data_IF_236804082645
#
_entry.id   IF_236804082645
#
_cell.length_a   1.000
_cell.length_b   1.000
_cell.length_c   1.000
_cell.angle_alpha   90.00
_cell.angle_beta   90.00
_cell.angle_gamma   90.00
#
_symmetry.space_group_name_H-M   'P 1'
#
loop_
_entity.id
_entity.type
_entity.pdbx_description
1 polymer ?
#
# COMPACT_ATOMS: atom_id res chain seq x y z
N UNK A 1 12.27 -6.67 -1.42
CA UNK A 1 11.24 -7.25 -1.32
C UNK A 1 12.07 -8.42 -2.53
N UNK A 2 12.13 -9.54 -2.45
CA UNK A 2 12.25 -10.57 -3.54
C UNK A 2 10.99 -10.51 -4.08
N UNK A 3 10.52 -10.18 -5.49
CA UNK A 3 9.40 -10.55 -5.99
C UNK A 3 9.62 -11.96 -6.53
N UNK A 4 8.38 -12.90 -5.46
CA UNK A 4 8.63 -14.53 -5.91
C UNK A 4 8.45 -14.45 -7.79
N UNK A 5 9.10 -15.42 -8.45
CA UNK A 5 9.25 -15.74 -9.80
C UNK A 5 7.64 -15.86 -9.79
N UNK A 6 6.54 -15.61 -10.38
CA UNK A 6 5.32 -16.06 -10.52
C UNK A 6 5.19 -16.67 -11.52
N UNK A 7 4.79 -18.09 -12.00
CA UNK A 7 4.80 -18.38 -13.59
C UNK A 7 3.63 -18.54 -13.31
N UNK A 8 3.40 -17.42 -15.00
CA UNK A 8 1.62 -16.65 -14.93
C UNK A 8 1.13 -17.76 -16.06
N UNK A 9 0.04 -17.58 -15.42
CA UNK A 9 -0.99 -19.40 -16.61
C UNK A 9 -1.20 -18.71 -17.94
N UNK A 10 -0.91 -19.45 -18.86
CA UNK A 10 -0.66 -18.85 -20.24
C UNK A 10 -2.03 -18.69 -20.50
N UNK A 11 -2.29 -17.99 -21.26
CA UNK A 11 -3.70 -17.73 -22.44
C UNK A 11 -4.07 -18.69 -22.48
N UNK A 12 -5.50 -19.00 -22.61
CA UNK A 12 -5.93 -19.99 -23.48
C UNK A 12 -5.82 -20.21 -24.64
N UNK A 13 -6.27 -21.33 -25.34
CA UNK A 13 -5.96 -21.33 -26.59
C UNK A 13 -6.77 -20.48 -27.78
N UNK A 14 -6.18 -19.83 -28.60
CA UNK A 14 -6.86 -18.78 -29.54
C UNK A 14 -7.62 -17.61 -28.92
N UNK A 15 -6.87 -16.87 -27.63
CA UNK A 15 -6.87 -16.04 -26.97
C UNK A 15 -5.85 -15.07 -26.85
N UNK A 16 -5.73 -13.70 -27.13
CA UNK A 16 -4.25 -12.84 -27.50
C UNK A 16 -4.62 -11.50 -26.95
N UNK A 17 -3.40 -11.34 -26.19
CA UNK A 17 -4.07 -9.78 -25.15
C UNK A 17 -4.01 -8.96 -26.41
N UNK A 18 -4.13 -7.89 -25.98
CA UNK A 18 -5.09 -6.54 -26.81
C UNK A 18 -4.74 -5.55 -26.32
N UNK A 19 -5.08 -5.30 -25.16
CA UNK A 19 -5.28 -4.44 -24.37
C UNK A 19 -5.25 -4.45 -22.99
N UNK A 20 -4.08 -3.40 -22.19
CA UNK A 20 -3.80 -3.99 -20.78
C UNK A 20 -4.80 -2.44 -19.72
N UNK A 21 -5.43 -2.76 -18.87
CA UNK A 21 -6.07 -1.96 -18.16
C UNK A 21 -5.24 -2.29 -16.48
N UNK A 22 -4.23 -1.35 -16.06
CA UNK A 22 -3.89 -1.62 -15.42
C UNK A 22 -4.42 -0.26 -13.94
N UNK A 23 -4.04 -0.99 -12.17
CA UNK A 23 -4.09 -0.32 -10.92
C UNK A 23 -3.23 -0.54 -10.29
N UNK A 24 -2.26 0.59 -9.95
CA UNK A 24 -1.69 0.70 -8.83
C UNK A 24 -1.44 1.11 -7.54
N UNK A 25 -1.09 1.13 -6.57
CA UNK A 25 -0.72 1.47 -5.68
C UNK A 25 0.80 2.57 -5.74
N UNK A 26 1.22 3.33 -5.38
CA UNK A 26 1.89 4.06 -5.21
C UNK A 26 3.22 3.54 -4.57
N UNK A 27 4.16 3.91 -5.10
CA UNK A 27 5.43 2.75 -4.21
C UNK A 27 5.66 2.82 -2.98
N UNK A 28 6.86 2.25 -2.44
CA UNK A 28 6.68 2.37 -0.65
C UNK A 28 7.71 3.72 -0.52
N UNK A 29 7.39 4.32 0.42
CA UNK A 29 7.53 5.86 1.11
C UNK A 29 7.42 5.71 2.40
N UNK A 30 8.06 7.29 2.80
CA UNK A 30 8.05 7.82 4.12
C UNK A 30 6.76 7.81 4.49
N UNK A 31 7.00 7.45 6.04
CA UNK A 31 5.62 7.54 7.10
C UNK A 31 4.56 8.69 6.18
N UNK A 32 2.98 8.87 6.26
CA UNK A 32 2.20 9.70 5.70
C UNK A 32 2.20 10.53 6.12
N UNK A 33 2.50 10.58 7.84
CA UNK A 33 2.16 11.70 8.48
C UNK A 33 3.55 12.20 9.65
N UNK A 34 3.54 13.80 10.07
CA UNK A 34 4.77 13.78 10.88
C UNK A 34 4.24 13.39 11.95
N UNK A 35 3.57 13.68 12.71
CA UNK A 35 3.07 13.51 14.47
C UNK A 35 3.24 11.96 14.42
N UNK A 36 3.93 10.97 13.53
CA UNK A 36 4.10 9.61 14.55
C UNK A 36 5.72 10.17 14.84
N UNK A 37 6.56 11.12 13.68
CA UNK A 37 7.76 11.33 14.08
C UNK A 37 7.85 12.40 15.50
N UNK A 38 7.16 12.51 15.27
CA UNK A 38 7.18 14.42 16.48
C UNK A 38 7.32 13.55 18.12
N UNK A 39 6.04 12.22 17.97
CA UNK A 39 5.58 11.87 19.21
C UNK A 39 6.70 10.98 19.62
N UNK A 40 7.42 9.84 18.63
CA UNK A 40 8.56 9.52 18.85
C UNK A 40 9.30 10.19 19.72
N UNK A 41 10.03 11.50 19.27
CA UNK A 41 10.94 12.33 19.29
C UNK A 41 10.76 12.55 20.58
N UNK A 42 9.27 13.24 20.79
CA UNK A 42 9.01 13.81 22.24
C UNK A 42 9.45 12.98 23.71
N UNK A 43 8.84 11.48 23.11
CA UNK A 43 8.91 10.15 23.79
C UNK A 43 10.36 10.09 24.35
N UNK A 44 11.24 10.12 23.40
CA UNK A 44 12.20 9.48 22.97
C UNK A 44 13.34 10.38 24.13
N UNK A 45 13.40 11.58 24.01
CA UNK A 45 13.80 12.92 24.55
C UNK A 45 13.30 12.90 25.99
N UNK A 46 12.18 12.75 26.37
CA UNK A 46 11.62 12.71 27.50
C UNK A 46 12.14 11.63 28.76
N UNK A 47 11.89 10.30 27.85
CA UNK A 47 12.72 9.00 28.42
C UNK A 47 13.79 8.81 28.84
N UNK A 48 14.54 9.57 27.97
CA UNK A 48 16.05 9.60 28.01
C UNK A 48 16.36 10.52 29.11
N UNK A 49 16.35 12.04 29.30
CA UNK A 49 15.97 12.86 30.29
C UNK A 49 16.17 12.28 31.74
N UNK A 50 14.65 11.29 31.55
CA UNK A 50 14.64 10.45 32.73
C UNK A 50 15.00 9.46 33.32
N UNK A 51 16.03 8.95 32.33
CA UNK A 51 16.95 7.96 32.40
C UNK A 51 15.80 6.65 32.36
N UNK A 52 14.88 6.33 31.82
CA UNK A 52 13.83 5.04 31.99
C UNK A 52 14.29 4.27 30.39
N UNK A 53 14.98 4.51 29.84
CA UNK A 53 15.42 4.13 28.28
C UNK A 53 16.20 2.73 29.21
N UNK A 54 15.97 1.28 28.09
CA UNK A 54 16.85 0.15 28.58
C UNK A 54 18.01 0.15 27.23
N UNK A 55 19.01 -0.09 27.70
CA UNK A 55 20.64 -0.29 26.65
C UNK A 55 19.82 0.01 25.82
N UNK A 56 18.55 -1.38 24.78
CA UNK A 56 18.59 -1.33 23.24
C UNK A 56 16.95 0.25 22.77
N UNK A 57 16.70 0.62 23.96
CA UNK A 57 15.63 1.84 23.55
C UNK A 57 16.67 2.89 23.53
N UNK A 58 17.94 3.55 24.61
CA UNK A 58 18.88 4.16 24.05
C UNK A 58 19.56 3.70 23.14
N UNK A 59 19.74 2.45 22.32
CA UNK A 59 20.52 2.40 20.83
C UNK A 59 19.57 2.56 19.87
N UNK A 60 18.38 2.28 20.12
CA UNK A 60 17.36 3.00 19.16
C UNK A 60 17.02 4.90 19.27
N UNK A 61 17.16 5.03 20.07
CA UNK A 61 16.76 6.28 20.12
C UNK A 61 18.58 7.07 19.26
N UNK A 62 19.51 6.57 19.71
CA UNK A 62 20.81 7.22 19.04
C UNK A 62 20.50 7.07 18.02
N UNK A 63 20.03 5.97 17.02
CA UNK A 63 19.67 5.72 15.63
C UNK A 63 18.75 6.50 14.92
N UNK A 64 17.12 6.67 16.07
CA UNK A 64 15.87 7.69 15.40
C UNK A 64 16.65 8.81 15.36
N UNK A 65 17.36 9.39 16.25
CA UNK A 65 17.67 10.83 16.35
C UNK A 65 18.97 11.00 14.94
N UNK A 66 19.93 10.27 14.93
CA UNK A 66 20.57 10.19 13.69
C UNK A 66 19.76 10.52 12.14
N UNK A 67 18.58 9.86 11.80
CA UNK A 67 17.96 9.88 11.27
C UNK A 67 16.89 10.97 10.84
N UNK A 68 16.49 11.28 12.28
CA UNK A 68 15.01 12.13 12.22
C UNK A 68 15.27 13.77 11.54
N UNK A 69 16.16 14.34 10.74
CA UNK A 69 15.94 15.47 10.09
C UNK A 69 15.48 14.96 8.65
N UNK A 70 15.67 13.82 8.06
CA UNK A 70 15.44 13.27 6.76
C UNK A 70 14.07 13.00 7.07
N UNK A 71 13.12 12.06 8.24
CA UNK A 71 12.32 11.71 8.40
C UNK A 71 11.17 12.78 8.48
N UNK A 72 11.57 13.92 8.84
CA UNK A 72 10.61 14.83 9.61
C UNK A 72 10.51 15.57 7.46
N UNK A 73 11.48 15.41 7.10
CA UNK A 73 11.66 15.92 5.89
C UNK A 73 10.86 15.48 4.63
N UNK A 74 11.10 14.37 4.92
CA UNK A 74 10.39 13.52 3.51
C UNK A 74 9.13 12.75 3.94
N UNK A 75 8.42 13.00 5.10
CA UNK A 75 6.55 12.76 5.40
C UNK A 75 5.61 12.68 4.15
N UNK A 76 5.60 11.07 3.60
CA UNK A 76 4.77 10.84 2.59
C UNK A 76 5.36 10.70 1.15
N UNK A 77 6.83 11.50 1.12
CA UNK A 77 7.29 11.38 0.25
C UNK A 77 7.71 9.72 -0.66
N UNK A 78 7.60 9.60 -2.21
CA UNK A 78 7.81 8.57 -2.46
C UNK A 78 9.59 8.22 -2.01
N UNK A 79 9.74 7.07 -1.69
CA UNK A 79 11.45 6.48 -1.44
C UNK A 79 12.04 6.05 -2.92
N UNK A 80 13.43 6.13 -3.13
CA UNK A 80 13.74 5.31 -3.62
C UNK A 80 13.82 3.70 -4.29
N UNK A 81 13.56 3.15 -3.46
CA UNK A 81 13.32 2.24 -3.23
C UNK A 81 11.35 1.71 -3.92
N UNK A 82 10.98 2.77 -3.71
CA UNK A 82 9.47 2.90 -4.44
C UNK A 82 9.68 3.26 -6.32
N UNK A 83 10.16 4.04 -6.46
CA UNK A 83 10.76 4.43 -7.66
C UNK A 83 11.27 3.45 -8.43
N UNK A 84 12.41 2.51 -8.06
CA UNK A 84 12.81 1.43 -8.20
C UNK A 84 11.44 0.27 -8.78
N UNK A 85 10.81 0.30 -7.56
CA UNK A 85 9.57 -0.81 -8.01
C UNK A 85 8.78 -0.62 -8.69
N UNK A 86 8.37 0.84 -9.40
CA UNK A 86 7.64 1.05 -10.23
C UNK A 86 8.28 0.68 -11.39
N UNK A 87 9.64 1.36 -11.55
CA UNK A 87 10.34 0.79 -13.03
C UNK A 87 10.21 -0.81 -13.14
N UNK A 88 10.30 -1.45 -12.29
CA UNK A 88 10.60 -3.23 -11.90
C UNK A 88 9.34 -3.73 -12.55
N UNK A 89 7.99 -3.20 -11.82
CA UNK A 89 6.72 -3.54 -12.49
C UNK A 89 6.31 -3.26 -13.92
N UNK A 90 6.90 -1.97 -14.64
CA UNK A 90 6.55 -1.76 -15.63
C UNK A 90 7.53 -2.59 -16.68
N UNK A 91 8.70 -3.02 -16.20
CA UNK A 91 9.45 -3.83 -17.24
C UNK A 91 9.17 -5.62 -17.19
N UNK A 92 8.54 -5.64 -15.87
CA UNK A 92 7.54 -7.21 -15.65
C UNK A 92 6.47 -7.23 -16.81
N UNK A 93 6.12 -6.03 -17.14
CA UNK A 93 5.04 -6.00 -17.52
C UNK A 93 4.92 -5.94 -19.04
N UNK A 94 5.87 -5.02 -19.42
CA UNK A 94 6.72 -4.98 -20.72
C UNK A 94 7.00 -6.84 -21.47
N UNK A 95 7.51 -6.96 -20.47
CA UNK A 95 8.15 -8.71 -20.95
C UNK A 95 7.09 -9.49 -20.87
N UNK A 96 6.05 -9.78 -20.37
CA UNK A 96 5.02 -10.95 -19.88
C UNK A 96 3.87 -10.22 -21.13
N UNK A 97 3.69 -9.44 -21.45
CA UNK A 97 3.14 -8.76 -22.71
C UNK A 97 3.06 -8.09 -23.79
N UNK A 98 4.18 -9.06 -24.84
CA UNK A 98 5.23 -8.37 -26.08
C UNK A 98 3.56 -8.24 -26.57
N UNK A 99 2.83 -8.88 -27.18
CA UNK A 99 1.86 -8.83 -28.02
C UNK A 99 0.75 -7.30 -28.12
N UNK A 100 1.04 -6.48 -26.43
CA UNK A 100 0.31 -5.25 -26.63
C UNK A 100 1.67 -4.56 -26.67
N UNK A 101 2.49 -4.41 -26.50
CA UNK A 101 4.00 -3.30 -26.39
C UNK A 101 4.82 -2.81 -27.28
N UNK A 102 5.10 -4.30 -27.79
CA UNK A 102 6.36 -4.37 -28.62
C UNK A 102 6.06 -3.32 -30.32
N UNK A 103 4.68 -2.89 -30.69
CA UNK A 103 4.46 -2.76 -31.85
C UNK A 103 4.45 -1.01 -31.35
N UNK A 104 4.71 -0.59 -30.23
CA UNK A 104 4.44 0.94 -29.79
C UNK A 104 2.75 1.02 -30.08
N UNK A 105 1.88 2.41 -29.41
CA UNK A 105 0.68 2.62 -29.23
C UNK A 105 0.51 3.81 -28.69
N UNK A 106 -0.25 3.93 -28.17
CA UNK A 106 -0.83 4.67 -26.66
C UNK A 106 -0.98 4.51 -25.88
N UNK A 107 -0.60 4.89 -24.57
CA UNK A 107 -0.76 4.60 -23.58
C UNK A 107 -1.05 5.90 -22.71
N UNK A 108 -2.39 5.73 -22.05
CA UNK A 108 -3.04 7.04 -21.13
C UNK A 108 -2.68 6.50 -19.76
N UNK A 109 -1.88 7.26 -19.11
CA UNK A 109 -1.66 7.06 -17.50
C UNK A 109 -2.40 8.28 -16.94
N UNK A 110 -3.28 8.38 -16.21
CA UNK A 110 -3.58 8.87 -14.79
C UNK A 110 -2.81 8.69 -13.71
N UNK A 111 -2.89 9.63 -12.54
CA UNK A 111 -2.81 9.54 -10.87
C UNK A 111 -3.79 10.35 -9.95
N UNK A 112 -3.51 9.64 -8.95
CA UNK A 112 -4.05 10.61 -7.65
C UNK A 112 -3.07 12.34 -7.32
N UNK A 113 -3.60 12.99 -7.09
CA UNK A 113 -2.92 14.23 -7.06
C UNK A 113 -1.88 14.06 -5.67
N UNK A 114 -1.70 12.86 -5.37
CA UNK A 114 -0.87 13.06 -4.29
C UNK A 114 0.70 12.76 -4.80
N UNK A 115 1.71 13.51 -4.45
CA UNK A 115 2.81 14.04 -5.34
C UNK A 115 3.79 12.19 -5.24
N UNK A 116 3.43 11.42 -4.24
CA UNK A 116 4.33 9.75 -4.47
C UNK A 116 2.93 9.07 -5.26
N UNK A 117 2.16 9.51 -5.54
CA UNK A 117 1.37 8.40 -7.23
C UNK A 117 1.76 9.05 -8.32
N UNK A 118 1.52 10.54 -8.39
CA UNK A 118 2.59 11.10 -9.74
C UNK A 118 3.87 11.12 -9.72
N UNK A 119 5.09 10.82 -8.76
CA UNK A 119 6.54 10.02 -8.96
C UNK A 119 6.32 8.56 -9.41
N UNK A 120 5.31 8.02 -9.12
CA UNK A 120 5.03 5.88 -8.95
C UNK A 120 4.53 6.83 -10.39
N UNK A 121 3.87 6.83 -11.09
CA UNK A 121 3.06 7.44 -12.35
C UNK A 121 4.24 7.46 -13.57
N UNK A 122 5.52 8.22 -12.93
CA UNK A 122 5.66 8.61 -14.22
C UNK A 122 7.62 7.59 -14.28
N UNK A 123 7.74 7.44 -12.66
CA UNK A 123 8.65 5.94 -12.56
C UNK A 123 8.29 4.91 -13.87
N UNK A 124 7.16 4.41 -13.62
CA UNK A 124 7.00 3.60 -14.65
C UNK A 124 6.51 3.92 -16.11
N UNK A 125 6.09 4.93 -16.36
CA UNK A 125 5.86 5.37 -17.81
C UNK A 125 7.29 5.69 -18.18
N UNK A 126 8.58 6.21 -17.52
CA UNK A 126 9.86 6.78 -18.41
C UNK A 126 10.43 5.09 -18.13
N UNK A 127 9.96 4.33 -17.71
CA UNK A 127 10.31 2.93 -17.91
C UNK A 127 10.02 1.67 -18.98
N UNK A 128 8.67 2.19 -19.01
CA UNK A 128 7.97 1.58 -20.45
C UNK A 128 8.42 2.52 -21.52
N UNK A 129 8.45 3.89 -21.60
CA UNK A 129 9.27 4.67 -22.61
C UNK A 129 11.01 3.84 -22.95
N UNK A 130 11.05 3.61 -22.05
CA UNK A 130 12.60 3.47 -22.40
C UNK A 130 12.67 1.89 -23.00
N UNK A 131 11.84 0.86 -22.60
CA UNK A 131 11.59 -0.32 -23.33
C UNK A 131 11.42 -0.09 -24.57
N UNK A 132 10.33 0.39 -25.28
CA UNK A 132 10.31 0.67 -26.09
C UNK A 132 9.89 2.57 -26.54
N UNK A 133 10.69 3.03 -27.18
CA UNK A 133 10.42 4.38 -27.18
C UNK A 133 9.74 4.52 -28.42
N UNK A 134 8.87 3.56 -29.05
CA UNK A 134 7.94 4.35 -30.32
C UNK A 134 6.41 4.28 -29.22
N UNK A 135 6.39 3.92 -28.54
CA UNK A 135 5.52 4.39 -27.39
C UNK A 135 5.00 5.91 -27.38
N UNK A 136 3.66 6.11 -27.69
CA UNK A 136 3.29 7.28 -27.13
C UNK A 136 2.56 7.44 -25.71
N UNK A 137 3.57 7.79 -24.79
CA UNK A 137 2.71 8.02 -23.06
C UNK A 137 2.00 8.99 -23.18
N UNK A 138 0.84 9.75 -22.66
CA UNK A 138 0.49 10.43 -21.98
C UNK A 138 0.28 10.40 -20.72
N UNK A 139 0.79 11.50 -19.58
CA UNK A 139 0.38 11.47 -18.11
C UNK A 139 -0.75 13.01 -18.16
N UNK A 140 -1.32 12.12 -17.13
CA UNK A 140 -1.94 13.45 -16.81
C UNK A 140 -2.40 12.79 -15.25
N UNK A 141 -2.39 13.83 -14.44
CA UNK A 141 -2.98 14.26 -13.05
C UNK A 141 -3.24 15.60 -12.60
N UNK A 142 -4.90 15.30 -12.18
CA UNK A 142 -6.11 16.52 -12.49
C UNK A 142 -7.01 16.43 -11.83
N UNK A 143 -7.86 17.22 -11.21
CA UNK A 143 -9.01 17.00 -10.83
C UNK A 143 -10.26 16.47 -11.40
N UNK A 144 -9.91 16.46 -12.83
CA UNK A 144 -10.52 16.41 -14.03
C UNK A 144 -10.61 14.51 -14.39
N UNK A 145 -9.54 14.14 -14.21
CA UNK A 145 -9.00 12.75 -14.09
C UNK A 145 -8.84 11.98 -12.58
N UNK A 146 -9.26 12.32 -11.38
CA UNK A 146 -9.18 11.98 -10.06
C UNK A 146 -10.30 11.28 -10.03
N UNK A 147 -11.98 11.03 -10.47
CA UNK A 147 -12.65 9.87 -10.82
C UNK A 147 -12.52 8.97 -10.71
N UNK A 148 -11.39 8.75 -11.44
CA UNK A 148 -11.07 8.00 -12.89
C UNK A 148 -9.94 7.06 -11.94
N UNK A 149 -9.54 7.67 -11.05
CA UNK A 149 -8.02 6.53 -9.82
C UNK A 149 -8.65 6.73 -8.09
N UNK A 150 -9.80 7.83 -8.08
CA UNK A 150 -10.41 7.67 -6.77
C UNK A 150 -11.60 8.22 -6.40
N UNK A 151 -12.72 6.97 -6.87
CA UNK A 151 -14.43 7.47 -6.88
C UNK A 151 -14.27 8.62 -5.58
N UNK A 152 -14.92 9.62 -5.88
CA UNK A 152 -15.48 10.01 -4.67
C UNK A 152 -17.27 9.69 -4.15
N UNK A 153 -17.08 9.94 -2.88
CA UNK A 153 -18.79 9.82 -2.56
C UNK A 153 -20.33 10.75 -2.89
N UNK A 154 -19.79 11.72 -3.47
CA UNK A 154 -20.67 12.76 -3.93
C UNK A 154 -20.93 11.76 -4.96
N UNK A 155 -20.42 11.44 -5.74
CA UNK A 155 -20.58 10.68 -7.24
C UNK A 155 -20.73 9.41 -7.11
N UNK A 156 -20.30 8.56 -5.97
CA UNK A 156 -21.22 7.24 -6.41
C UNK A 156 -22.46 6.66 -6.01
N UNK A 157 -23.41 6.64 -6.81
CA UNK A 157 -24.93 6.43 -6.51
C UNK A 157 -24.92 4.90 -5.67
N UNK A 158 -23.66 4.09 -5.59
CA UNK A 158 -23.83 2.57 -5.49
C UNK A 158 -23.68 2.67 -3.59
N UNK A 159 -23.05 3.65 -3.55
CA UNK A 159 -22.95 3.85 -1.75
C UNK A 159 -24.07 3.94 -0.79
N UNK A 160 -25.12 4.63 -1.68
CA UNK A 160 -26.77 5.04 -1.17
C UNK A 160 -27.10 3.57 -0.96
N UNK A 161 -27.23 2.76 -2.30
CA UNK A 161 -28.00 1.41 -2.64
C UNK A 161 -27.05 0.13 -1.77
N UNK A 162 -26.21 0.16 -1.14
CA UNK A 162 -24.97 -1.11 -0.98
C UNK A 162 -24.28 -0.28 0.96
N UNK A 163 -25.42 -0.36 1.85
CA UNK A 163 -25.15 0.54 3.28
C UNK A 163 -23.18 -0.31 3.66
N UNK A 164 -22.45 0.20 4.33
CA UNK A 164 -20.93 -0.21 4.37
C UNK A 164 -21.53 -1.81 5.22
N UNK A 165 -21.35 -2.83 4.21
CA UNK A 165 -21.26 -4.01 4.67
C UNK A 165 -19.79 -4.54 5.84
N UNK A 166 -19.91 -5.00 6.68
CA UNK A 166 -18.92 -5.86 7.58
C UNK A 166 -18.73 -7.46 7.22
N UNK A 167 -17.52 -7.97 7.23
CA UNK A 167 -17.09 -9.15 7.20
C UNK A 167 -17.61 -10.11 8.48
N UNK A 168 -18.59 -11.44 8.15
CA UNK A 168 -18.89 -11.47 9.27
C UNK A 168 -18.31 -12.30 10.32
N UNK A 169 -16.52 -12.49 10.09
CA UNK A 169 -15.56 -12.30 10.92
C UNK A 169 -15.47 -11.30 12.23
N UNK A 170 -15.99 -10.09 11.90
CA UNK A 170 -15.65 -8.99 12.71
C UNK A 170 -15.59 -9.08 13.95
N UNK A 171 -16.82 -9.94 14.36
CA UNK A 171 -17.33 -10.28 16.27
C UNK A 171 -16.60 -10.64 16.62
N UNK A 172 -15.56 -11.60 16.09
CA UNK A 172 -14.38 -12.23 16.59
C UNK A 172 -13.27 -11.54 16.63
N UNK A 173 -12.82 -10.48 15.82
CA UNK A 173 -11.84 -10.00 15.31
C UNK A 173 -11.28 -8.77 16.55
N UNK A 174 -12.02 -8.46 17.92
CA UNK A 174 -10.96 -8.16 18.88
C UNK A 174 -10.46 -8.90 19.78
N UNK A 175 -11.09 -10.28 19.50
CA UNK A 175 -10.05 -10.82 20.76
C UNK A 175 -9.10 -11.67 19.79
N UNK A 176 -8.49 -11.81 18.25
CA UNK A 176 -8.15 -11.89 17.31
C UNK A 176 -6.93 -10.94 17.92
N UNK A 177 -7.23 -9.72 17.82
CA UNK A 177 -6.32 -8.92 17.83
C UNK A 177 -5.54 -8.80 18.88
N UNK A 178 -6.27 -8.62 20.01
CA UNK A 178 -5.69 -9.07 21.65
C UNK A 178 -4.52 -10.34 21.79
N UNK A 179 -5.10 -11.38 21.47
CA UNK A 179 -3.88 -12.18 21.24
C UNK A 179 -2.73 -12.12 20.49
N UNK A 180 -2.74 -11.62 19.35
CA UNK A 180 -1.71 -11.12 18.32
C UNK A 180 -0.66 -9.83 18.98
N UNK A 181 -1.76 -9.36 19.51
CA UNK A 181 -0.83 -7.42 19.96
C UNK A 181 0.55 -7.93 20.91
N UNK A 182 1.38 -6.99 20.21
CA UNK A 182 2.59 -7.08 20.65
C UNK A 182 3.06 -6.05 21.24
N UNK A 183 1.90 -5.07 21.52
CA UNK A 183 2.58 -3.63 22.04
C UNK A 183 2.56 -3.30 23.07
N UNK A 184 2.63 -4.29 24.14
CA UNK A 184 2.93 -3.97 25.24
C UNK A 184 4.56 -4.56 25.61
N UNK A 185 4.59 -5.70 24.85
CA UNK A 185 6.03 -6.78 24.45
C UNK A 185 7.08 -5.45 24.12
N UNK A 186 6.86 -5.05 23.72
CA UNK A 186 7.36 -3.96 22.66
C UNK A 186 7.93 -2.86 23.74
N UNK A 187 7.10 -2.29 24.23
CA UNK A 187 6.78 -1.08 25.37
C UNK A 187 8.07 -1.65 26.52
N UNK A 188 7.66 -2.79 26.61
CA UNK A 188 8.48 -3.23 27.79
C UNK A 188 9.74 -3.68 27.78
N UNK A 189 10.20 -3.99 26.48
CA UNK A 189 11.95 -3.85 25.86
C UNK A 189 12.40 -2.34 25.84
N UNK A 190 11.85 -1.42 25.52
CA UNK A 190 12.42 -0.16 25.67
C UNK A 190 12.48 0.50 26.75
N UNK A 191 11.63 -0.09 27.78
CA UNK A 191 11.87 0.63 28.85
C UNK A 191 12.00 0.19 30.30
N UNK A 192 12.63 0.72 31.06
CA UNK A 192 13.04 -0.28 32.50
C UNK A 192 12.38 -0.31 33.39
N UNK A 193 11.38 1.12 33.22
CA UNK A 193 9.76 0.83 33.91
C UNK A 193 8.69 1.38 33.37
N UNK A 194 7.75 0.49 32.80
CA UNK A 194 6.98 0.89 32.07
C UNK A 194 5.95 2.09 32.12
N UNK A 195 5.54 1.53 33.83
CA UNK A 195 4.36 2.88 34.43
C UNK A 195 5.15 4.23 34.67
N UNK A 196 6.41 4.20 34.48
CA UNK A 196 7.26 5.66 34.47
C UNK A 196 7.15 6.40 33.25
N UNK A 197 6.61 5.56 32.20
CA UNK A 197 6.43 6.03 30.86
C UNK A 197 5.51 6.92 30.62
N UNK A 198 5.44 8.43 30.29
CA UNK A 198 4.19 9.25 30.21
C UNK A 198 3.80 8.88 28.59
N UNK A 199 2.31 9.31 28.94
CA UNK A 199 1.16 8.47 27.55
C UNK A 199 0.83 7.13 27.66
N UNK A 200 -0.04 6.84 26.89
CA UNK A 200 -0.96 5.93 26.43
C UNK A 200 0.19 4.35 25.82
N UNK A 201 0.63 3.66 26.76
CA UNK A 201 1.32 2.11 26.45
C UNK A 201 1.22 1.14 25.13
N UNK A 202 -0.63 1.32 24.97
CA UNK A 202 -1.14 0.92 23.65
C UNK A 202 -0.64 1.67 22.43
N UNK A 203 -0.46 2.91 22.44
CA UNK A 203 -0.42 4.05 21.79
C UNK A 203 0.92 4.30 21.50
N UNK A 204 1.87 3.81 22.13
CA UNK A 204 3.16 4.29 22.06
C UNK A 204 3.49 2.75 21.27
N UNK A 205 3.19 1.92 21.86
CA UNK A 205 3.63 0.39 21.04
C UNK A 205 3.21 0.45 19.59
N UNK A 206 1.87 0.71 19.32
CA UNK A 206 1.13 1.04 17.80
C UNK A 206 2.30 2.16 16.96
N UNK A 207 2.64 2.77 17.77
CA UNK A 207 3.47 4.52 17.19
C UNK A 207 5.12 3.54 16.76
N UNK A 208 5.51 2.53 17.16
CA UNK A 208 6.44 1.84 17.34
C UNK A 208 6.70 0.92 16.01
N UNK A 209 5.29 -0.14 16.56
CA UNK A 209 5.20 -0.82 14.64
C UNK A 209 4.76 -0.13 13.87
N UNK A 210 4.26 0.45 13.54
CA UNK A 210 4.09 1.68 12.52
C UNK A 210 5.67 2.35 11.94
N UNK A 211 6.18 2.79 13.21
CA UNK A 211 7.66 3.13 12.60
C UNK A 211 8.52 1.87 11.91
N UNK A 212 8.35 0.64 12.70
CA UNK A 212 9.49 -0.27 12.21
C UNK A 212 8.95 -0.96 10.96
N UNK A 213 7.79 -0.94 10.97
CA UNK A 213 6.75 -1.54 9.47
C UNK A 213 7.17 -0.68 8.38
N UNK A 214 7.32 0.47 8.39
CA UNK A 214 8.00 1.82 7.34
C UNK A 214 9.33 1.74 7.34
N UNK A 215 10.25 1.31 8.15
CA UNK A 215 11.51 1.78 7.46
C UNK A 215 12.14 0.64 6.79
N UNK A 216 11.98 -0.66 6.43
CA UNK A 216 12.39 -1.34 4.89
C UNK A 216 12.13 -0.26 4.11
N UNK A 217 10.79 0.79 3.84
CA UNK A 217 10.75 1.19 2.85
C UNK A 217 11.45 2.56 2.18
N UNK A 218 12.58 2.60 3.31
CA UNK A 218 13.52 3.69 3.19
C UNK A 218 15.06 3.76 3.68
N UNK A 219 15.29 1.87 4.01
CA UNK A 219 16.38 1.67 3.70
C UNK A 219 16.97 1.64 5.31
N UNK A 220 16.22 1.51 6.41
CA UNK A 220 16.46 2.14 8.22
C UNK A 220 16.70 0.43 8.49
N UNK A 221 16.37 -0.42 7.89
CA UNK A 221 15.94 -1.38 8.88
C UNK A 221 16.42 -2.02 10.37
N UNK A 222 17.65 -1.49 10.40
CA UNK A 222 18.27 -1.49 11.52
C UNK A 222 18.18 -0.82 12.58
N UNK A 223 17.08 0.35 12.58
CA UNK A 223 16.67 0.82 13.21
C UNK A 223 16.40 0.90 15.08
N UNK A 224 15.68 -0.19 14.72
CA UNK A 224 15.09 -0.99 15.72
C UNK A 224 15.15 -2.52 16.22
N UNK A 225 16.85 -2.85 15.81
CA UNK A 225 17.32 -4.00 16.13
C UNK A 225 17.46 -4.04 17.59
N UNK A 226 16.63 -5.14 18.12
CA UNK A 226 16.55 -5.65 19.54
C UNK A 226 15.30 -5.14 20.29
N UNK A 227 14.35 -4.58 19.41
CA UNK A 227 13.43 -3.92 20.22
C UNK A 227 11.73 -4.84 19.68
N UNK A 228 11.64 -5.45 18.17
CA UNK A 228 11.12 -6.07 17.50
C UNK A 228 11.84 -6.86 16.51
N UNK A 229 10.92 -8.55 16.59
CA UNK A 229 11.54 -9.56 15.83
C UNK A 229 10.96 -9.48 14.26
N UNK A 230 11.28 -10.15 13.34
CA UNK A 230 10.74 -10.69 12.45
C UNK A 230 9.05 -11.37 12.64
N UNK A 231 9.15 -12.21 13.64
CA UNK A 231 8.33 -13.14 14.01
C UNK A 231 7.15 -12.28 14.24
N UNK A 232 7.67 -11.53 15.48
CA UNK A 232 6.73 -10.46 16.20
C UNK A 232 5.73 -10.11 15.06
N UNK A 233 6.94 -9.34 14.51
CA UNK A 233 5.73 -8.70 13.38
C UNK A 233 4.89 -8.71 12.53
N UNK A 234 5.32 -10.08 12.26
CA UNK A 234 4.38 -11.39 11.26
C UNK A 234 3.18 -11.44 12.30
N UNK A 235 2.82 -11.44 13.28
CA UNK A 235 1.98 -11.81 13.94
C UNK A 235 0.60 -10.32 14.36
N UNK A 236 1.79 -9.21 14.12
CA UNK A 236 1.16 -7.89 14.41
C UNK A 236 0.28 -7.88 12.88
N UNK A 237 1.03 -8.00 12.12
CA UNK A 237 0.98 -8.02 10.43
C UNK A 237 -0.65 -8.78 10.30
N UNK A 238 -0.43 -9.96 10.64
CA UNK A 238 -1.91 -11.00 10.25
C UNK A 238 -3.14 -9.96 11.22
N UNK A 239 -2.76 -9.38 12.22
CA UNK A 239 -3.82 -8.36 13.24
C UNK A 239 -4.34 -7.01 12.34
N UNK A 240 -3.38 -6.55 11.96
CA UNK A 240 -3.41 -5.39 11.31
C UNK A 240 -4.39 -5.69 9.99
N UNK A 241 -3.70 -6.86 8.73
CA UNK A 241 -4.31 -7.48 7.69
C UNK A 241 -5.99 -7.71 7.96
N UNK A 242 -6.61 -8.02 9.01
CA UNK A 242 -7.90 -8.39 9.46
C UNK A 242 -8.78 -6.75 9.91
N UNK A 243 -8.12 -5.80 10.15
CA UNK A 243 -8.23 -4.36 10.27
C UNK A 243 -8.71 -3.87 8.57
N UNK A 244 -7.32 -3.74 8.02
CA UNK A 244 -7.76 -3.46 6.82
C UNK A 244 -8.66 -3.80 5.46
N UNK A 245 -8.64 -5.77 5.88
CA UNK A 245 -9.67 -6.18 5.09
C UNK A 245 -10.74 -5.68 5.62
N UNK A 246 -11.42 -5.73 6.71
CA UNK A 246 -12.87 -4.86 6.81
C UNK A 246 -13.27 -3.77 7.03
N UNK A 247 -12.45 -2.76 7.21
CA UNK A 247 -12.92 -1.76 7.02
C UNK A 247 -12.31 -0.62 5.77
N UNK A 248 -11.74 -1.76 5.05
CA UNK A 248 -10.99 -0.65 3.90
C UNK A 248 -11.50 -1.10 2.54
N UNK A 249 -10.89 -2.63 2.29
CA UNK A 249 -11.53 -3.96 1.46
C UNK A 249 -12.31 -4.39 1.20
N UNK A 250 -13.55 -4.67 2.13
CA UNK A 250 -14.30 -4.75 1.76
C UNK A 250 -15.88 -4.07 1.61
N UNK A 251 -15.78 -3.04 1.77
CA UNK A 251 -16.61 -1.86 1.62
C UNK A 251 -16.46 -1.70 -0.37
N UNK A 252 -16.29 -3.20 -0.72
CA UNK A 252 -15.83 -3.01 -2.54
C UNK A 252 -16.75 -2.28 -3.51
N UNK A 253 -17.70 -1.83 -3.15
CA UNK A 253 -19.12 -1.14 -3.82
C UNK A 253 -18.89 -0.06 -4.16
N UNK A 254 -17.93 0.71 -3.42
CA UNK A 254 -17.05 2.17 -3.51
C UNK A 254 -16.65 2.03 -5.12
N UNK A 255 -15.79 0.78 -5.43
CA UNK A 255 -15.00 1.01 -6.50
C UNK A 255 -15.62 0.53 -8.20
N UNK A 256 -17.23 0.34 -7.62
CA UNK A 256 -17.87 0.14 -9.19
C UNK A 256 -17.48 0.84 -10.17
N UNK A 257 -17.50 2.17 -10.00
CA UNK A 257 -17.29 3.18 -11.25
C UNK A 257 -16.07 3.31 -11.98
N UNK A 258 -14.99 2.68 -10.94
CA UNK A 258 -13.68 2.00 -11.47
C UNK A 258 -14.18 1.03 -12.78
N UNK A 259 -14.55 0.06 -12.01
CA UNK A 259 -14.66 -1.19 -12.85
C UNK A 259 -15.38 -0.99 -13.98
N UNK A 260 -16.52 -0.28 -14.16
CA UNK A 260 -17.45 0.11 -14.68
C UNK A 260 -16.41 0.97 -15.90
N UNK A 261 -15.52 2.02 -16.05
CA UNK A 261 -14.67 2.43 -16.43
C UNK A 261 -13.55 1.76 -17.17
N UNK A 262 -13.24 0.72 -16.36
CA UNK A 262 -12.05 0.05 -17.00
C UNK A 262 -12.88 -1.15 -18.03
N UNK A 263 -13.81 -1.46 -18.05
CA UNK A 263 -14.39 -2.72 -18.80
C UNK A 263 -15.11 -1.33 -20.07
N UNK A 264 -15.26 -0.22 -19.74
CA UNK A 264 -15.82 0.69 -20.65
C UNK A 264 -14.51 0.99 -21.97
N UNK A 265 -13.30 1.06 -21.23
CA UNK A 265 -12.32 1.62 -21.79
C UNK A 265 -11.94 0.46 -22.45
N UNK A 266 -11.78 -1.00 -22.32
CA UNK A 266 -11.57 -2.37 -23.20
C UNK A 266 -12.47 -2.42 -24.54
N UNK A 267 -13.43 -2.07 -24.12
CA UNK A 267 -14.84 -1.85 -25.08
C UNK A 267 -14.29 -1.21 -26.08
N UNK A 268 -14.05 0.06 -25.67
CA UNK A 268 -13.88 1.26 -26.87
C UNK A 268 -12.45 0.70 -27.75
N UNK A 269 -11.78 0.19 -26.81
CA UNK A 269 -10.76 -0.23 -28.00
C UNK A 269 -10.82 -1.64 -28.77
N UNK A 270 -11.40 -2.89 -28.13
CA UNK A 270 -12.36 -4.01 -28.89
C UNK A 270 -12.89 -3.28 -30.53
N UNK A 271 -14.23 -2.08 -29.91
CA UNK A 271 -14.94 -1.84 -31.05
C UNK A 271 -13.98 -0.55 -32.06
N UNK A 272 -12.52 -0.16 -31.80
CA UNK A 272 -11.81 0.39 -32.43
C UNK A 272 -12.58 2.18 -32.31
N UNK A 273 -12.71 2.17 -30.81
CA UNK A 273 -13.48 3.95 -30.56
C UNK A 273 -12.22 4.17 -29.89
N UNK A 274 -11.34 3.48 -29.52
CA UNK A 274 -10.19 3.95 -29.27
C UNK A 274 -8.89 3.22 -29.76
N UNK A 275 -7.55 3.63 -29.45
CA UNK A 275 -6.38 3.08 -29.85
C UNK A 275 -5.46 3.04 -28.94
N UNK A 276 -5.70 3.06 -27.68
CA UNK A 276 -5.13 3.12 -26.52
C UNK A 276 -4.65 1.69 -26.71
N UNK A 277 -3.11 1.27 -26.39
CA UNK A 277 -2.85 -0.13 -26.20
C UNK A 277 -3.08 -0.15 -24.38
N UNK A 278 -3.00 0.77 -23.58
CA UNK A 278 -2.63 0.90 -22.33
C UNK A 278 -3.56 1.64 -21.49
N UNK A 279 -3.95 1.26 -20.40
CA UNK A 279 -5.05 2.73 -19.43
C UNK A 279 -4.50 2.31 -18.00
N UNK A 280 -3.60 3.21 -17.41
CA UNK A 280 -2.27 3.03 -16.26
C UNK A 280 -3.16 3.82 -15.54
N UNK A 281 -3.38 3.24 -13.53
CA UNK A 281 -3.64 4.17 -12.87
C UNK A 281 -2.81 4.15 -11.69
N UNK A 282 -2.51 5.06 -11.23
CA UNK A 282 -1.51 5.04 -9.62
C UNK A 282 -2.76 5.96 -9.06
N UNK A 283 -2.36 5.33 -8.04
CA UNK A 283 -3.54 5.29 -7.17
C UNK A 283 -3.33 4.97 -5.26
N UNK A 284 -4.30 4.33 -4.47
CA UNK A 284 -4.12 3.62 -3.18
C UNK A 284 -4.24 2.32 -3.09
N UNK A 285 -3.86 1.57 -1.45
CA UNK A 285 -4.30 0.85 -1.58
C UNK A 285 -5.97 0.77 -1.22
N UNK A 286 -6.15 1.60 -0.69
CA UNK A 286 -7.81 2.16 -0.51
C UNK A 286 -9.16 1.72 -1.96
N UNK A 287 -8.43 1.67 -2.57
CA UNK A 287 -8.93 1.61 -3.90
C UNK A 287 -8.79 0.04 -4.61
N UNK A 288 -7.60 -0.03 -4.47
CA UNK A 288 -7.04 -1.54 -5.26
C UNK A 288 -7.31 -2.13 -4.49
N UNK A 289 -7.30 -2.48 -3.11
CA UNK A 289 -7.96 -3.67 -2.18
C UNK A 289 -9.35 -3.87 -2.58
N UNK A 290 -10.36 -2.45 -2.38
CA UNK A 290 -11.99 -2.93 -2.61
C UNK A 290 -12.09 -3.59 -3.67
N UNK A 291 -11.41 -2.98 -5.11
CA UNK A 291 -11.66 -3.27 -6.45
C UNK A 291 -11.30 -4.50 -6.42
N UNK A 292 -10.06 -5.01 -5.55
CA UNK A 292 -9.59 -6.69 -6.04
C UNK A 292 -10.64 -7.25 -5.43
N UNK A 293 -11.25 -7.03 -4.42
CA UNK A 293 -12.36 -8.02 -3.67
C UNK A 293 -13.73 -8.14 -4.35
N UNK A 294 -13.84 -6.51 -5.16
CA UNK A 294 -15.13 -6.03 -6.09
C UNK A 294 -15.05 -7.64 -7.23
N UNK A 295 -13.77 -7.77 -7.69
CA UNK A 295 -13.71 -8.58 -9.24
C UNK A 295 -13.27 -9.91 -8.49
N UNK A 296 -13.34 -10.18 -7.58
CA UNK A 296 -13.20 -11.91 -6.47
C UNK A 296 -11.23 -12.36 -6.74
N UNK A 297 -10.53 -11.61 -7.29
CA UNK A 297 -9.47 -12.00 -7.52
C UNK A 297 -8.62 -12.75 -6.68
N UNK A 298 -7.85 -13.99 -6.60
CA UNK A 298 -7.86 -14.89 -5.82
C UNK A 298 -8.06 -15.44 -4.82
N UNK A 299 -9.76 -15.25 -4.51
CA UNK A 299 -10.42 -15.35 -3.29
C UNK A 299 -10.78 -14.44 -2.75
N UNK A 300 -10.55 -12.97 -2.76
CA UNK A 300 -10.52 -12.07 -2.17
C UNK A 300 -11.65 -11.35 -1.62
N UNK A 301 -13.15 -12.11 -2.39
CA UNK A 301 -14.29 -11.92 -1.62
C UNK A 301 -14.52 -12.68 -0.83
N UNK A 302 -14.04 -13.43 -0.21
CA UNK A 302 -14.24 -14.35 1.29
C UNK A 302 -14.79 -13.40 2.20
N UNK A 303 -16.08 -14.11 2.72
CA UNK A 303 -16.72 -13.46 3.80
C UNK A 303 -16.68 -14.75 5.25
N UNK A 304 -15.83 -15.17 5.46
CA UNK A 304 -15.49 -16.27 6.02
C UNK A 304 -16.33 -15.81 7.86
N UNK A 305 -16.88 -16.67 9.04
CA UNK A 305 -16.29 -16.19 9.95
C UNK A 305 -15.48 -16.36 11.02
N UNK A 306 -14.55 -17.19 10.30
CA UNK A 306 -13.13 -17.44 11.78
C UNK A 306 -12.06 -16.72 10.84
N UNK A 307 -11.68 -15.60 11.58
CA UNK A 307 -10.43 -15.12 10.74
C UNK A 307 -9.50 -15.24 10.65
N UNK A 308 -8.93 -16.20 10.77
CA UNK A 308 -7.71 -17.48 10.52
C UNK A 308 -7.96 -17.62 8.75
N UNK A 309 -8.96 -17.60 8.44
CA UNK A 309 -9.49 -17.65 6.59
C UNK A 309 -9.04 -16.67 6.01
N UNK A 310 -8.97 -15.42 6.66
CA UNK A 310 -8.51 -14.62 5.89
C UNK A 310 -6.92 -13.32 5.87
N UNK A 311 -7.09 -14.04 6.95
CA UNK A 311 -5.63 -13.31 7.80
C UNK A 311 -4.80 -12.82 7.18
N UNK A 312 -4.29 -13.73 6.23
CA UNK A 312 -3.25 -13.42 5.06
C UNK A 312 -3.89 -13.58 4.04
N UNK A 313 -4.59 -13.20 3.63
CA UNK A 313 -5.15 -12.72 2.65
C UNK A 313 -5.00 -11.66 1.31
N UNK A 314 -3.95 -10.97 1.91
CA UNK A 314 -3.71 -9.50 1.43
C UNK A 314 -1.90 -9.35 1.84
#
# INVERSE_FOLDING_TARGET
>A
YPLKKVELTKAPQGYVPFYISHYARHGSRYYWTDKLYKELDTLLTTTHERKLLTPEGEAFREKFMAAKQELHASVGELSQLGWEQHQGIARIMYENFPEVFEKGGNVFAISSLAGRCVMSMSAFCLELKQCNPTMEIREQSSRMTLDGVVPTDKQNPFLRQFPHQRPRYEKNRDQFQSDHSLRQTIVARMFINTDSVPGNKHHIGSNLINLYTSLPSIGYEGIMEGIVTDEEIASEWESSNLGSYSWVFFPQYEMIPILEDIIKKADSVLTGSSDHIADLRFGHDTCIGPLTVLMGINGADKDPEDPNEVKNIY
#
